data_IF_019205675530
#
_entry.id   IF_019205675530
#
_cell.length_a   1.000
_cell.length_b   1.000
_cell.length_c   1.000
_cell.angle_alpha   90.00
_cell.angle_beta   90.00
_cell.angle_gamma   90.00
#
_symmetry.space_group_name_H-M   'P 1'
#
loop_
_entity.id
_entity.type
_entity.pdbx_description
1 polymer ?
#
# COMPACT_ATOMS: atom_id res chain seq x y z
N UNK A 1 -9.40 17.31 1.90
CA UNK A 1 -9.05 17.03 0.60
C UNK A 1 -8.50 16.18 0.28
N UNK A 2 -8.51 14.85 -0.06
CA UNK A 2 -7.33 13.94 -0.35
C UNK A 2 -6.59 14.06 -1.10
N UNK A 3 -5.01 14.33 -0.85
CA UNK A 3 -4.44 14.50 -2.25
C UNK A 3 -4.02 13.48 -3.14
N UNK A 4 -4.49 13.93 -4.22
CA UNK A 4 -5.08 12.69 -5.45
C UNK A 4 -4.10 12.45 -5.85
N UNK A 5 -2.50 12.87 -5.66
CA UNK A 5 -0.86 11.96 -5.50
C UNK A 5 -1.31 10.62 -5.23
N UNK A 6 -2.02 10.78 -3.24
CA UNK A 6 -2.43 9.50 -2.82
C UNK A 6 -2.87 8.50 -3.37
N UNK A 7 -3.87 8.90 -3.93
CA UNK A 7 -5.03 7.42 -4.25
C UNK A 7 -4.68 7.12 -5.05
N UNK A 8 -4.22 7.68 -6.51
CA UNK A 8 -3.34 7.00 -7.59
C UNK A 8 -2.08 6.21 -7.08
N UNK A 9 -1.49 6.90 -6.74
CA UNK A 9 0.52 6.14 -6.53
C UNK A 9 -0.75 4.74 -5.04
N UNK A 10 -1.68 5.18 -4.40
CA UNK A 10 -1.46 4.01 -3.31
C UNK A 10 -1.77 2.38 -4.36
N UNK A 11 -3.11 2.50 -5.63
CA UNK A 11 -2.91 1.36 -6.28
C UNK A 11 -1.11 0.81 -6.76
N UNK A 12 -0.29 1.26 -7.15
CA UNK A 12 1.06 1.09 -7.46
C UNK A 12 1.75 1.00 -6.20
N UNK A 13 1.80 1.14 -5.45
CA UNK A 13 2.91 1.07 -4.19
C UNK A 13 1.80 0.47 -2.99
N UNK A 14 0.42 -0.16 -2.97
CA UNK A 14 -0.14 -0.71 -1.97
C UNK A 14 0.15 -2.12 -1.87
N UNK A 15 1.19 -2.58 -2.81
CA UNK A 15 2.04 -4.32 -2.90
C UNK A 15 2.98 -3.91 -2.36
N UNK A 16 3.93 -2.98 -2.19
CA UNK A 16 4.81 -2.63 -1.86
C UNK A 16 5.89 -3.40 -0.77
N UNK A 17 6.83 -3.84 -0.58
CA UNK A 17 7.72 -4.35 0.05
C UNK A 17 7.22 -3.47 1.61
N UNK A 18 6.71 -4.70 2.49
CA UNK A 18 6.65 -3.41 4.18
C UNK A 18 7.48 -2.71 4.85
N UNK A 19 8.78 -3.33 4.57
CA UNK A 19 10.23 -2.48 4.52
C UNK A 19 9.67 -0.49 3.73
N UNK A 20 9.61 -0.95 2.54
CA UNK A 20 9.32 0.03 1.19
C UNK A 20 8.11 1.26 2.11
N UNK A 21 6.81 0.12 2.54
CA UNK A 21 5.80 0.89 3.03
C UNK A 21 6.43 1.81 4.26
N UNK A 22 6.96 1.11 5.35
CA UNK A 22 7.07 1.49 6.61
C UNK A 22 8.29 2.89 6.49
N UNK A 23 9.00 2.96 5.42
CA UNK A 23 9.75 4.44 4.94
C UNK A 23 8.58 4.85 4.22
N UNK A 24 7.65 4.71 3.25
CA UNK A 24 6.29 5.95 3.09
C UNK A 24 6.14 6.34 4.09
N UNK A 25 5.49 5.44 5.35
CA UNK A 25 4.98 6.11 5.88
C UNK A 25 5.15 7.11 7.28
N UNK A 26 6.58 6.16 7.46
CA UNK A 26 8.16 7.57 8.28
C UNK A 26 7.56 8.98 7.54
N UNK A 27 7.62 8.99 6.19
CA UNK A 27 8.16 9.91 5.21
C UNK A 27 6.81 10.87 5.37
N UNK A 28 5.44 10.18 5.41
CA UNK A 28 4.25 11.02 5.18
C UNK A 28 4.18 11.72 7.05
N UNK A 29 4.48 10.50 7.89
CA UNK A 29 4.19 11.13 9.22
C UNK A 29 5.33 12.49 9.85
N UNK A 30 6.79 12.64 9.28
CA UNK A 30 7.57 13.44 9.45
C UNK A 30 6.74 14.80 8.70
N UNK A 31 5.81 14.80 7.61
CA UNK A 31 6.00 15.76 6.57
C UNK A 31 4.50 15.94 7.41
N UNK A 32 3.47 15.64 7.85
CA UNK A 32 2.48 15.88 8.73
C UNK A 32 2.42 16.30 9.86
N UNK A 33 3.68 16.31 10.20
CA UNK A 33 4.14 16.99 12.31
C UNK A 33 4.75 18.07 11.18
N UNK A 34 5.29 18.60 10.40
CA UNK A 34 6.13 19.31 9.47
C UNK A 34 5.23 20.69 9.67
N UNK A 35 3.93 20.34 9.21
CA UNK A 35 2.57 21.06 8.35
C UNK A 35 2.06 21.59 9.56
N UNK A 36 1.59 20.94 10.91
CA UNK A 36 1.13 21.12 11.77
C UNK A 36 1.82 21.79 12.68
N UNK A 37 3.18 22.07 12.45
CA UNK A 37 3.58 22.25 13.89
C UNK A 37 3.82 21.22 15.19
N UNK A 38 3.26 19.83 15.07
CA UNK A 38 3.32 19.14 15.97
C UNK A 38 4.19 19.00 16.63
N UNK A 39 4.60 18.68 18.42
CA UNK A 39 5.86 18.54 19.04
C UNK A 39 5.74 17.60 18.89
N UNK A 40 7.20 16.65 19.53
CA UNK A 40 7.34 15.47 19.44
C UNK A 40 6.84 14.29 20.31
N UNK A 41 6.25 15.00 21.35
CA UNK A 41 4.76 14.17 22.71
C UNK A 41 3.70 13.86 21.39
N UNK A 42 3.19 14.46 20.53
CA UNK A 42 1.81 13.91 19.73
C UNK A 42 2.33 12.80 19.42
N UNK A 43 1.45 11.44 19.40
CA UNK A 43 1.55 10.81 18.63
C UNK A 43 1.11 10.62 17.02
N UNK A 44 2.12 10.32 16.02
CA UNK A 44 1.43 10.07 15.19
C UNK A 44 -0.13 9.44 14.97
N UNK A 45 -0.58 8.44 15.49
CA UNK A 45 -2.20 7.77 15.77
C UNK A 45 -2.95 9.37 15.74
N UNK A 46 -2.37 10.45 16.98
CA UNK A 46 -3.50 11.51 17.23
C UNK A 46 -3.26 12.27 15.87
N UNK A 47 -2.46 12.84 15.58
CA UNK A 47 -2.16 13.38 13.90
C UNK A 47 -2.85 13.24 12.83
N UNK A 48 -3.01 11.60 12.53
CA UNK A 48 -3.42 10.96 11.47
C UNK A 48 -4.91 11.41 11.97
N UNK A 49 -5.62 11.01 13.40
CA UNK A 49 -7.14 11.00 13.23
C UNK A 49 -7.57 12.49 13.51
N UNK A 50 -7.03 13.73 13.88
CA UNK A 50 -6.80 14.71 13.89
C UNK A 50 -7.11 15.42 12.13
N UNK A 51 -6.06 14.93 11.44
CA UNK A 51 -6.37 15.79 10.04
C UNK A 51 -6.97 14.43 9.18
N UNK A 52 -7.79 13.36 9.76
CA UNK A 52 -8.62 12.27 9.18
C UNK A 52 -7.78 11.77 7.68
N UNK A 53 -6.13 11.39 7.81
CA UNK A 53 -5.71 10.85 7.09
C UNK A 53 -5.22 9.67 7.71
N UNK A 54 -5.65 8.36 6.44
CA UNK A 54 -5.35 7.90 6.68
C UNK A 54 -4.35 6.72 6.65
N UNK A 55 -3.44 5.90 7.37
CA UNK A 55 -2.43 5.66 6.88
C UNK A 55 -1.71 4.21 6.12
N UNK A 56 -0.77 3.92 6.15
CA UNK A 56 -0.30 3.46 4.45
C UNK A 56 0.09 1.90 4.38
N UNK A 57 -0.44 2.16 5.98
CA UNK A 57 -0.78 0.46 6.36
C UNK A 57 -2.16 -0.29 5.83
N UNK A 58 -2.91 0.68 5.82
CA UNK A 58 -4.29 0.40 5.71
C UNK A 58 -4.41 0.08 3.90
N UNK A 59 -3.48 0.33 3.10
CA UNK A 59 -3.06 0.57 1.94
C UNK A 59 -3.19 -0.92 1.84
N UNK A 60 -2.61 -1.96 2.40
CA UNK A 60 -3.08 -3.41 2.32
C UNK A 60 -4.42 -3.73 1.46
N UNK A 61 -5.38 -3.15 2.02
CA UNK A 61 -6.76 -3.67 1.67
C UNK A 61 -6.92 -3.28 0.05
N UNK A 62 -5.88 -2.13 -0.67
CA UNK A 62 -6.09 -1.52 -1.85
C UNK A 62 -5.42 -2.49 -2.87
N UNK A 63 -4.47 -3.10 -2.71
CA UNK A 63 -4.49 -4.05 -3.19
C UNK A 63 -4.97 -5.38 -3.74
N UNK A 64 -6.17 -5.72 -2.63
CA UNK A 64 -7.21 -6.44 -2.50
C UNK A 64 -8.29 -5.98 -3.21
N UNK A 65 -8.46 -4.49 -3.34
CA UNK A 65 -9.50 -4.17 -4.29
C UNK A 65 -8.96 -4.27 -5.38
N UNK A 66 -7.73 -4.03 -6.07
CA UNK A 66 -7.21 -3.47 -6.88
C UNK A 66 -7.20 -4.91 -7.78
N UNK A 67 -7.00 -6.11 -7.27
CA UNK A 67 -6.72 -7.49 -7.39
C UNK A 67 -8.20 -8.17 -7.93
N UNK A 68 -9.14 -7.59 -7.12
CA UNK A 68 -10.35 -7.76 -7.61
C UNK A 68 -11.17 -7.25 -8.72
N UNK A 69 -10.95 -5.81 -9.25
CA UNK A 69 -10.98 -5.50 -10.47
C UNK A 69 -10.37 -5.49 -11.43
N UNK A 70 -8.70 -6.34 -11.62
CA UNK A 70 -8.09 -7.09 -12.38
C UNK A 70 -9.05 -8.05 -12.65
N UNK A 71 -9.58 -9.07 -12.02
CA UNK A 71 -10.04 -10.25 -12.29
C UNK A 71 -11.16 -10.50 -13.23
N UNK A 72 -11.92 -8.85 -12.89
CA UNK A 72 -13.20 -8.71 -14.12
C UNK A 72 -12.81 -8.08 -15.26
N UNK A 73 -11.35 -7.67 -15.51
CA UNK A 73 -11.18 -6.82 -16.31
C UNK A 73 -11.43 -7.92 -17.83
N UNK A 74 -11.81 -6.51 -18.60
CA UNK A 74 -12.37 -8.02 -20.11
C UNK A 74 -11.41 -8.19 -20.76
N UNK A 75 -9.98 -7.79 -20.62
CA UNK A 75 -8.92 -8.52 -21.48
C UNK A 75 -8.16 -9.90 -20.92
N UNK A 76 -7.96 -11.07 -21.38
CA UNK A 76 -7.67 -12.15 -20.83
C UNK A 76 -6.07 -11.72 -20.28
N UNK A 77 -5.55 -11.19 -20.88
CA UNK A 77 -3.66 -11.32 -20.65
C UNK A 77 -3.83 -10.38 -19.16
N UNK A 78 -4.69 -9.60 -19.00
CA UNK A 78 -4.25 -8.66 -17.75
C UNK A 78 -4.78 -9.55 -16.80
N UNK A 79 -6.20 -10.48 -16.48
CA UNK A 79 -6.36 -11.23 -15.74
C UNK A 79 -5.32 -12.45 -15.43
N UNK A 80 -4.49 -12.75 -16.83
CA UNK A 80 -3.42 -13.63 -16.30
C UNK A 80 -2.19 -13.23 -15.82
N UNK A 81 -1.99 -12.09 -15.68
CA UNK A 81 -0.97 -11.15 -14.48
C UNK A 81 -1.37 -10.83 -13.19
N UNK A 82 -2.57 -11.29 -12.80
CA UNK A 82 -2.95 -11.18 -11.67
C UNK A 82 -3.32 -12.64 -11.34
N UNK A 83 -2.83 -13.47 -11.56
CA UNK A 83 -2.86 -14.69 -11.29
C UNK A 83 -2.11 -15.68 -10.11
N UNK A 84 -2.70 -15.77 -8.91
CA UNK A 84 -1.66 -16.76 -7.81
C UNK A 84 -0.88 -17.59 -8.21
N UNK A 85 -0.62 -18.10 -9.14
CA UNK A 85 0.25 -19.44 -9.75
C UNK A 85 1.11 -18.71 -10.43
N UNK A 86 2.00 -18.55 -10.91
CA UNK A 86 3.06 -18.56 -11.71
C UNK A 86 3.63 -19.82 -12.44
N UNK A 87 3.38 -19.97 -13.92
CA UNK A 87 3.96 -21.53 -14.08
C UNK A 87 5.33 -21.73 -13.54
N UNK A 88 5.47 -23.25 -13.18
CA UNK A 88 6.85 -23.71 -12.89
C UNK A 88 7.29 -22.70 -11.61
N UNK A 89 6.57 -21.87 -10.73
CA UNK A 89 6.24 -21.55 -9.54
C UNK A 89 7.92 -21.32 -9.04
N UNK A 90 8.71 -19.97 -9.11
CA UNK A 90 9.92 -20.35 -9.25
C UNK A 90 10.27 -19.82 -8.03
N UNK A 91 11.66 -20.79 -6.95
CA UNK A 91 12.27 -20.54 -5.75
C UNK A 91 11.93 -19.14 -5.25
N UNK A 92 11.48 -19.08 -4.20
CA UNK A 92 11.68 -17.85 -3.69
C UNK A 92 13.14 -17.37 -3.00
N UNK A 93 13.84 -16.25 -3.36
CA UNK A 93 14.93 -15.80 -2.82
C UNK A 93 14.80 -15.14 -1.55
N UNK A 94 15.01 -15.77 -0.57
CA UNK A 94 14.65 -15.14 0.65
C UNK A 94 12.98 -15.70 1.37
N UNK A 95 13.48 -15.85 2.58
CA UNK A 95 11.64 -15.85 2.98
C UNK A 95 10.83 -13.89 2.37
N UNK A 96 10.99 -13.65 1.68
CA UNK A 96 10.42 -12.81 1.00
C UNK A 96 8.89 -12.60 1.08
N UNK A 97 8.12 -11.68 1.80
CA UNK A 97 6.49 -11.73 1.27
C UNK A 97 6.78 -10.99 -0.61
N UNK A 98 5.90 -11.42 -1.21
CA UNK A 98 5.27 -10.86 -2.33
C UNK A 98 4.07 -10.47 -2.10
N UNK A 99 3.75 -9.68 -2.99
CA UNK A 99 2.09 -8.70 -3.30
C UNK A 99 1.09 -9.75 -3.43
N UNK A 100 1.24 -10.89 -3.98
CA UNK A 100 -0.03 -11.90 -4.01
C UNK A 100 -0.31 -12.57 -2.81
N UNK A 101 0.92 -12.81 -2.07
CA UNK A 101 0.67 -13.12 -0.25
C UNK A 101 -0.26 -12.35 0.33
N UNK A 102 -0.43 -11.31 -0.04
CA UNK A 102 -1.49 -10.44 1.02
C UNK A 102 -2.88 -10.46 0.20
N UNK A 103 -3.18 -11.43 -0.46
CA UNK A 103 -4.22 -12.18 -1.14
C UNK A 103 -5.16 -13.53 -0.21
N UNK A 104 -3.91 -13.80 0.41
CA UNK A 104 -4.45 -15.22 1.27
C UNK A 104 -4.46 -14.98 2.89
#
# INVERSE_FOLDING_TARGET
MEPLATAYGIQLWGSAKPTNVNRIQRFQSKVLRAITKAPFYVSNHTLHNDLTISLVNDVANTYRRFNFNIQNHKNPLIKELASINIPGNPQKRLKRRWCRDLLV
#
